data_IF_640647002913
#
_entry.id   IF_640647002913
#
_cell.length_a   1.000
_cell.length_b   1.000
_cell.length_c   1.000
_cell.angle_alpha   90.00
_cell.angle_beta   90.00
_cell.angle_gamma   90.00
#
_symmetry.space_group_name_H-M   'P 1'
#
loop_
_entity.id
_entity.type
_entity.pdbx_description
1 polymer ?
#
# COMPACT_ATOMS: atom_id res chain seq x y z
N UNK A 1 -0.36 21.69 -16.83
CA UNK A 1 -0.98 20.30 -15.89
C UNK A 1 -0.45 21.10 -14.59
N UNK A 2 -1.81 21.45 -13.73
CA UNK A 2 -1.48 21.63 -12.11
C UNK A 2 -2.82 21.77 -11.14
N UNK A 3 -2.66 20.87 -9.98
CA UNK A 3 -3.41 21.07 -9.00
C UNK A 3 -4.10 19.81 -8.09
N UNK A 4 -3.51 18.38 -8.26
CA UNK A 4 -3.19 17.68 -7.20
C UNK A 4 -1.65 17.06 -6.87
N UNK A 5 -0.63 17.34 -6.11
CA UNK A 5 -0.02 17.03 -6.09
C UNK A 5 -0.15 15.96 -4.94
N UNK A 6 -0.25 14.72 -5.37
CA UNK A 6 0.08 13.87 -4.63
C UNK A 6 2.06 13.36 -3.80
N UNK A 7 1.50 13.08 -2.92
CA UNK A 7 2.63 13.44 -1.88
C UNK A 7 3.72 12.40 -2.09
N UNK A 8 4.99 12.30 -2.76
CA UNK A 8 5.50 11.55 -3.07
C UNK A 8 6.13 10.93 -2.01
N UNK A 9 6.35 9.48 -2.25
CA UNK A 9 6.76 8.92 -1.09
C UNK A 9 8.23 7.37 -1.85
N UNK A 10 9.30 7.16 -0.94
CA UNK A 10 10.07 6.25 -1.78
C UNK A 10 9.34 4.84 -2.30
N UNK A 11 8.39 4.48 -2.12
CA UNK A 11 8.38 3.23 -2.73
C UNK A 11 6.80 3.27 -3.08
N UNK A 12 5.78 4.83 -3.44
CA UNK A 12 4.78 5.06 -4.14
C UNK A 12 4.52 6.52 -3.75
N UNK A 13 3.37 6.35 -3.66
CA UNK A 13 2.54 7.92 -3.67
C UNK A 13 1.80 8.40 -2.72
N UNK A 14 1.32 8.84 -2.22
CA UNK A 14 -0.15 9.35 -1.45
C UNK A 14 -1.11 9.88 -1.78
N UNK A 15 -2.30 9.23 -1.57
CA UNK A 15 -3.23 9.76 -2.30
C UNK A 15 -4.73 10.75 -1.69
N UNK A 16 -3.67 11.35 -0.24
CA UNK A 16 -4.81 12.00 0.49
C UNK A 16 -4.73 13.33 -0.07
N UNK A 17 -5.64 13.96 -0.48
CA UNK A 17 -5.82 15.27 -0.84
C UNK A 17 -5.23 16.45 -0.68
N UNK A 18 -4.57 17.46 -1.26
CA UNK A 18 -3.19 18.22 -0.56
C UNK A 18 -3.98 18.94 0.85
N UNK A 19 -5.33 19.13 0.74
CA UNK A 19 -5.74 20.41 1.82
C UNK A 19 -6.10 19.66 2.59
N UNK A 20 -5.75 18.65 2.97
CA UNK A 20 -5.63 17.19 4.38
C UNK A 20 -4.44 17.26 4.82
N UNK A 21 -4.30 17.01 5.89
CA UNK A 21 -2.74 16.63 6.72
C UNK A 21 -2.83 15.70 7.03
N UNK A 22 -1.88 14.60 6.38
CA UNK A 22 -1.57 13.60 7.01
C UNK A 22 -0.96 13.38 8.46
N UNK A 23 -1.22 12.61 9.89
CA UNK A 23 -1.06 11.89 10.70
C UNK A 23 -0.41 10.75 10.94
N UNK A 24 -0.66 9.82 9.32
CA UNK A 24 0.15 8.69 9.90
C UNK A 24 1.63 8.75 10.18
N UNK A 25 2.68 9.63 9.76
CA UNK A 25 3.85 9.70 9.46
C UNK A 25 4.51 8.91 8.36
N UNK A 26 5.15 7.78 8.89
CA UNK A 26 5.83 6.83 7.99
C UNK A 26 5.34 5.68 7.80
N UNK A 27 3.76 5.55 8.57
CA UNK A 27 3.18 4.54 8.64
C UNK A 27 2.39 3.97 7.07
N UNK A 28 3.04 4.87 5.91
CA UNK A 28 1.93 4.53 4.57
C UNK A 28 2.30 3.07 3.94
N UNK A 29 2.73 2.21 3.97
CA UNK A 29 2.61 0.74 3.93
C UNK A 29 1.18 0.27 4.60
N UNK A 30 0.89 0.71 5.52
CA UNK A 30 -0.22 0.06 6.43
C UNK A 30 -1.60 1.45 5.68
N UNK A 31 -1.52 2.30 5.33
CA UNK A 31 -2.00 3.60 5.11
C UNK A 31 -2.86 3.15 3.94
N UNK A 32 -4.55 3.54 4.06
CA UNK A 32 -5.39 3.14 3.17
C UNK A 32 -4.95 4.31 2.07
N UNK A 33 -4.16 5.30 2.10
CA UNK A 33 -4.32 6.55 1.04
C UNK A 33 -3.11 5.89 0.61
N UNK A 34 -2.06 5.18 0.52
CA UNK A 34 -0.74 5.04 0.01
C UNK A 34 -1.02 3.96 -1.18
N UNK A 35 -0.87 4.32 -2.16
CA UNK A 35 -0.56 3.55 -3.64
C UNK A 35 0.65 3.99 -4.23
N UNK A 36 1.05 2.40 -4.89
CA UNK A 36 2.17 1.66 -5.37
C UNK A 36 1.60 1.18 -6.39
N UNK A 37 2.77 0.95 -7.51
CA UNK A 37 2.46 -0.12 -8.54
C UNK A 37 4.03 -1.59 -8.44
N UNK A 38 3.86 -1.67 -10.19
CA UNK A 38 5.15 -2.71 -10.21
C UNK A 38 6.25 -2.01 -10.67
N UNK A 39 6.30 -1.04 -10.87
CA UNK A 39 7.74 -0.07 -10.65
C UNK A 39 8.40 -0.16 -9.62
N UNK A 40 7.91 -0.09 -8.38
CA UNK A 40 8.29 -0.34 -7.04
C UNK A 40 8.53 -1.82 -6.61
N UNK A 41 8.50 -2.82 -7.45
CA UNK A 41 8.10 -3.65 -7.16
C UNK A 41 9.89 -4.35 -6.37
N UNK A 42 11.03 -3.80 -6.86
CA UNK A 42 12.18 -4.75 -6.49
C UNK A 42 12.56 -3.75 -5.13
N UNK A 43 12.45 -2.60 -4.98
CA UNK A 43 12.39 -1.40 -3.95
C UNK A 43 11.58 -2.25 -2.35
N UNK A 44 10.29 -2.74 -3.04
CA UNK A 44 9.42 -2.92 -1.80
C UNK A 44 10.45 -4.23 -1.26
N UNK A 45 10.83 -5.03 -2.27
CA UNK A 45 11.54 -6.54 -2.16
C UNK A 45 12.89 -6.40 -1.16
N UNK A 46 13.44 -5.22 -1.64
CA UNK A 46 14.86 -4.87 -0.90
C UNK A 46 14.50 -4.21 0.81
N UNK A 47 13.44 -3.65 0.53
CA UNK A 47 13.03 -3.11 2.20
C UNK A 47 12.36 -3.83 2.81
N UNK A 48 11.76 -5.28 2.26
CA UNK A 48 11.25 -6.13 3.45
C UNK A 48 12.58 -7.36 3.60
N UNK A 49 13.37 -7.35 2.35
CA UNK A 49 14.75 -7.95 2.96
C UNK A 49 15.81 -7.25 4.21
N UNK A 50 15.92 -6.27 4.11
CA UNK A 50 16.34 -4.96 4.75
C UNK A 50 16.03 -5.21 6.32
N UNK A 51 14.55 -5.14 6.18
CA UNK A 51 14.11 -5.25 7.61
C UNK A 51 14.03 -6.61 8.43
N UNK A 52 14.11 -7.89 7.61
CA UNK A 52 14.29 -8.88 8.13
C UNK A 52 15.56 -9.03 8.83
N UNK A 53 16.72 -8.61 8.25
CA UNK A 53 17.81 -8.56 8.36
C UNK A 53 18.16 -7.79 9.38
N UNK A 54 17.86 -6.53 9.73
CA UNK A 54 17.56 -5.77 10.62
C UNK A 54 17.18 -6.32 12.53
N UNK A 55 15.91 -6.91 12.18
CA UNK A 55 15.79 -8.03 13.52
C UNK A 55 16.64 -9.06 13.54
N UNK A 56 16.39 -9.62 12.63
CA UNK A 56 17.58 -10.67 13.17
C UNK A 56 19.26 -10.25 13.70
N UNK A 57 19.31 -8.99 13.32
CA UNK A 57 20.52 -8.19 13.83
C UNK A 57 20.30 -7.93 15.42
N UNK A 58 19.26 -7.34 15.67
CA UNK A 58 18.76 -6.73 16.72
C UNK A 58 18.53 -7.57 17.75
N UNK A 59 18.01 -9.07 17.47
CA UNK A 59 17.82 -10.03 18.21
C UNK A 59 19.16 -10.71 18.41
N UNK A 60 20.07 -10.99 17.88
CA UNK A 60 21.38 -11.21 18.29
C UNK A 60 22.28 -10.33 19.40
N UNK A 61 22.04 -8.90 18.70
CA UNK A 61 22.82 -8.38 19.55
C UNK A 61 22.51 -7.98 20.87
N UNK A 62 20.65 -8.37 21.60
CA UNK A 62 20.49 -8.43 22.48
C UNK A 62 20.78 -9.67 23.15
N UNK A 63 20.53 -10.48 22.31
CA UNK A 63 21.39 -11.38 23.56
C UNK A 63 22.63 -12.00 23.41
N UNK A 64 23.63 -10.91 22.90
CA UNK A 64 24.83 -11.65 22.94
C UNK A 64 25.11 -10.23 24.63
N UNK A 65 24.37 -9.18 24.64
CA UNK A 65 24.40 -8.42 25.47
C UNK A 65 23.88 -8.69 27.05
N UNK A 66 22.65 -9.26 26.83
CA UNK A 66 21.65 -9.56 27.77
C UNK A 66 21.56 -11.17 28.26
N UNK A 67 21.86 -11.91 27.50
CA UNK A 67 21.37 -13.42 27.51
C UNK A 67 20.60 -14.00 27.24
N UNK A 68 19.58 -12.73 27.08
CA UNK A 68 17.97 -13.33 27.14
C UNK A 68 17.68 -13.28 25.63
N UNK A 69 16.16 -14.08 24.98
CA UNK A 69 15.56 -13.70 23.64
C UNK A 69 14.95 -12.29 23.69
N UNK A 70 15.34 -11.64 22.30
CA UNK A 70 13.88 -10.46 22.26
C UNK A 70 12.90 -11.00 21.31
N UNK A 71 11.57 -11.19 22.24
CA UNK A 71 10.88 -11.51 21.88
C UNK A 71 9.70 -10.87 20.83
N UNK A 72 8.89 -10.84 20.18
CA UNK A 72 7.75 -10.47 19.65
C UNK A 72 7.17 -9.34 20.04
N UNK A 73 6.62 -9.82 21.74
CA UNK A 73 5.97 -8.86 22.27
C UNK A 73 6.69 -7.42 22.71
N UNK A 74 8.11 -7.67 22.51
CA UNK A 74 8.83 -6.12 22.01
C UNK A 74 8.71 -5.23 21.40
N UNK A 75 7.81 -4.16 21.71
CA UNK A 75 7.09 -3.31 20.25
C UNK A 75 8.24 -3.06 19.18
N UNK A 76 9.34 -2.72 19.52
CA UNK A 76 10.28 -2.62 17.99
C UNK A 76 9.94 -4.04 17.02
N UNK A 77 9.88 -4.61 17.87
CA UNK A 77 10.22 -5.86 16.77
C UNK A 77 8.25 -6.40 16.57
N UNK A 78 7.40 -6.55 17.37
CA UNK A 78 6.06 -6.08 16.70
C UNK A 78 6.02 -5.47 15.61
N UNK A 79 6.33 -3.53 15.73
CA UNK A 79 6.22 -3.01 14.26
C UNK A 79 6.77 -3.45 13.30
N UNK A 80 8.30 -3.43 13.62
CA UNK A 80 9.01 -4.54 12.08
C UNK A 80 8.33 -5.37 11.44
N UNK A 81 7.43 -6.79 12.53
CA UNK A 81 6.66 -7.48 11.56
C UNK A 81 5.66 -7.11 10.75
N UNK A 82 4.69 -6.12 11.42
CA UNK A 82 3.67 -5.71 10.64
C UNK A 82 4.21 -5.00 9.63
N UNK A 83 5.38 -4.56 9.49
CA UNK A 83 5.65 -3.43 8.55
C UNK A 83 6.03 -4.39 7.34
N UNK A 84 6.36 -5.80 7.82
CA UNK A 84 6.83 -7.06 6.67
C UNK A 84 5.36 -7.51 6.04
N UNK A 85 4.62 -7.87 6.82
CA UNK A 85 3.42 -8.35 6.87
C UNK A 85 2.86 -6.98 5.85
N UNK A 86 2.81 -5.81 5.80
CA UNK A 86 1.88 -4.78 5.16
C UNK A 86 2.62 -4.95 3.86
N UNK A 87 4.01 -5.11 3.76
CA UNK A 87 5.27 -5.37 2.77
C UNK A 87 5.00 -6.57 1.81
N UNK A 88 4.69 -7.62 2.72
CA UNK A 88 4.34 -8.91 1.86
C UNK A 88 2.50 -8.64 0.93
N UNK A 89 1.71 -8.55 1.97
CA UNK A 89 0.27 -7.99 1.16
C UNK A 89 0.24 -7.12 -0.08
N UNK A 90 1.18 -6.08 0.03
CA UNK A 90 1.24 -5.22 -1.71
C UNK A 90 2.38 -5.70 -2.92
N UNK A 91 2.92 -6.71 -1.92
CA UNK A 91 4.03 -7.53 -3.08
C UNK A 91 3.33 -8.67 -3.66
N UNK A 92 2.62 -9.43 -3.10
CA UNK A 92 1.63 -10.52 -3.40
C UNK A 92 0.47 -10.23 -3.94
N UNK A 93 0.01 -8.81 -3.68
CA UNK A 93 -1.01 -8.19 -5.38
C UNK A 93 -0.22 -7.62 -6.20
N UNK A 94 0.93 -6.95 -6.10
CA UNK A 94 1.42 -6.30 -7.50
C UNK A 94 1.97 -8.01 -7.99
N UNK A 95 2.23 -8.59 -7.86
CA UNK A 95 2.79 -10.00 -8.90
C UNK A 95 1.55 -11.42 -9.16
N UNK A 96 0.35 -11.13 -7.73
CA UNK A 96 -0.80 -11.94 -8.36
C UNK A 96 -1.83 -11.58 -9.52
N UNK A 97 -1.49 -9.75 -9.53
CA UNK A 97 -2.64 -8.62 -10.10
C UNK A 97 -1.79 -8.44 -11.46
N UNK A 98 -0.59 -9.09 -12.02
CA UNK A 98 0.23 -9.10 -13.07
C UNK A 98 -0.06 -10.10 -14.07
N UNK A 99 -1.40 -11.06 -13.83
CA UNK A 99 -2.05 -12.15 -14.70
C UNK A 99 -3.71 -11.23 -15.73
N UNK A 100 -3.33 -10.21 -15.00
CA UNK A 100 -5.04 -9.76 -15.49
C UNK A 100 -5.25 -8.17 -16.65
N UNK A 101 -4.35 -7.33 -16.83
CA UNK A 101 -4.43 -6.35 -17.42
C UNK A 101 -2.80 -5.86 -17.98
N UNK A 102 -2.27 -5.54 -19.48
CA UNK A 102 -1.48 -4.80 -19.83
C UNK A 102 -1.90 -3.30 -19.41
N UNK A 103 -1.87 -2.92 -18.45
CA UNK A 103 -1.89 -1.33 -18.23
C UNK A 103 -1.67 -1.21 -16.80
N UNK A 104 -0.57 -0.56 -16.60
CA UNK A 104 0.10 -0.48 -15.33
C UNK A 104 -1.00 0.37 -13.91
N UNK A 105 -1.15 -0.88 -13.26
CA UNK A 105 -2.54 -1.31 -12.43
C UNK A 105 -1.86 -0.56 -11.28
N UNK A 106 -2.14 -0.01 -10.68
CA UNK A 106 -1.32 0.56 -9.18
C UNK A 106 -2.39 -0.08 -7.91
N UNK A 107 -1.28 -0.42 -7.03
CA UNK A 107 -2.21 -1.35 -6.12
C UNK A 107 -2.17 -0.14 -4.80
N UNK A 108 -2.99 -0.02 -3.98
CA UNK A 108 -3.06 0.37 -2.34
C UNK A 108 -2.70 -0.03 -1.28
N UNK A 109 -1.86 0.50 -0.20
CA UNK A 109 -1.38 -0.01 0.86
C UNK A 109 -2.71 -0.99 1.57
N UNK A 110 -1.82 -2.02 2.64
CA UNK A 110 -1.85 -2.87 3.07
C UNK A 110 -3.36 -2.91 3.65
N UNK A 111 -3.64 -1.82 4.37
CA UNK A 111 -4.63 -1.61 5.12
C UNK A 111 -6.12 -1.57 4.39
N UNK A 112 -6.13 -1.58 2.84
CA UNK A 112 -7.07 -1.52 2.17
C UNK A 112 -7.20 -2.87 1.43
N UNK A 113 -7.18 -4.49 1.88
CA UNK A 113 -6.83 -5.33 1.78
C UNK A 113 -7.92 -5.92 1.54
N UNK A 114 -8.99 -5.33 2.55
CA UNK A 114 -10.40 -6.47 2.73
C UNK A 114 -11.23 -4.90 2.23
N UNK A 115 -11.18 -4.04 1.80
CA UNK A 115 -12.02 -3.17 1.67
C UNK A 115 -12.69 -3.57 0.24
N UNK A 116 -13.97 -3.78 0.57
CA UNK A 116 -14.59 -4.21 -1.10
C UNK A 116 -14.76 -2.81 -1.50
N UNK A 117 -14.62 -3.51 -3.20
CA UNK A 117 -14.30 -2.41 -4.26
C UNK A 117 -15.79 -1.34 -3.99
N UNK A 118 -15.79 0.13 -3.47
CA UNK A 118 -17.00 0.46 -3.75
C UNK A 118 -17.61 0.41 -5.23
N UNK A 119 -18.69 -1.12 -5.39
CA UNK A 119 -19.30 -0.58 -6.54
C UNK A 119 -20.25 0.25 -6.75
N UNK A 120 -20.09 0.57 -7.30
CA UNK A 120 -20.73 2.48 -8.37
C UNK A 120 -22.15 1.56 -8.06
N UNK A 121 -22.71 2.62 -7.25
CA UNK A 121 -24.39 2.46 -6.77
C UNK A 121 -24.77 3.42 -8.02
N UNK A 122 -25.30 2.48 -9.17
CA UNK A 122 -26.12 2.71 -9.99
C UNK A 122 -27.54 2.73 -9.27
N UNK A 123 -28.23 3.78 -8.65
CA UNK A 123 -28.81 4.62 -8.74
C UNK A 123 -29.84 4.33 -10.01
N UNK A 124 -30.98 4.08 -10.21
CA UNK A 124 -32.07 3.86 -11.41
C UNK A 124 -32.41 5.00 -11.19
N UNK A 125 -32.00 6.29 -11.62
CA UNK A 125 -32.75 7.46 -11.45
C UNK A 125 -32.29 8.22 -12.53
N UNK A 126 -31.79 9.97 -11.92
CA UNK A 126 -31.73 10.85 -12.95
C UNK A 126 -30.19 10.83 -13.39
N UNK A 127 -29.10 9.83 -12.67
CA UNK A 127 -27.97 9.58 -13.24
C UNK A 127 -27.70 8.87 -14.27
N UNK A 128 -28.37 8.30 -15.16
CA UNK A 128 -28.43 7.41 -15.64
C UNK A 128 -27.74 8.02 -17.41
N UNK A 129 -28.60 8.64 -17.59
CA UNK A 129 -28.35 9.72 -18.87
C UNK A 129 -27.10 10.33 -18.87
N UNK A 130 -26.27 10.70 -17.61
CA UNK A 130 -25.30 11.02 -17.18
C UNK A 130 -23.98 9.83 -17.91
N UNK A 131 -24.32 8.67 -17.39
CA UNK A 131 -23.39 7.75 -17.67
C UNK A 131 -23.50 7.01 -18.78
N UNK A 132 -24.96 7.15 -19.54
CA UNK A 132 -24.49 6.62 -20.93
C UNK A 132 -23.84 7.51 -21.88
N UNK A 133 -23.57 8.69 -21.05
CA UNK A 133 -23.12 9.58 -22.03
C UNK A 133 -21.61 9.52 -21.53
N UNK A 134 -20.81 9.00 -21.19
CA UNK A 134 -19.84 8.81 -20.32
C UNK A 134 -19.59 7.63 -20.71
N UNK A 135 -20.46 6.92 -21.42
CA UNK A 135 -19.73 5.47 -22.29
C UNK A 135 -19.02 5.62 -23.47
N UNK A 136 -17.73 4.69 -23.56
CA UNK A 136 -17.23 5.38 -25.06
C UNK A 136 -17.83 4.43 -26.34
N UNK A 137 -18.96 3.25 -25.81
CA UNK A 137 -19.04 2.56 -26.48
C UNK A 137 -20.91 2.64 -26.99
N UNK A 138 -21.51 3.51 -26.25
CA UNK A 138 -22.84 4.21 -26.87
C UNK A 138 -23.01 4.64 -28.41
N UNK A 139 -23.55 3.66 -29.16
CA UNK A 139 -24.60 4.28 -30.60
C UNK A 139 -24.78 5.52 -30.56
N UNK A 140 -24.85 6.89 -31.68
CA UNK A 140 -25.00 8.36 -31.76
C UNK A 140 -26.53 7.70 -32.34
#
# INVERSE_FOLDING_TARGET
MSSRTDRVLPNGVCLLPPLKTCDKGNACLSCGHFATDATHIDELVDQRTGTQSLITTRRSQYRARTGRELTDDNVWIHQRRREIASLDAIIERLRGDSAITADGKTVAGAGTAHRLPLLQIKTRGSHESVLRKADPGSPR
#
